data_IF_083912446658
#
_entry.id   IF_083912446658
#
_cell.length_a   1.000
_cell.length_b   1.000
_cell.length_c   1.000
_cell.angle_alpha   90.00
_cell.angle_beta   90.00
_cell.angle_gamma   90.00
#
_symmetry.space_group_name_H-M   'P 1'
#
loop_
_entity.id
_entity.type
_entity.pdbx_description
1 polymer ?
#
# COMPACT_ATOMS: atom_id res chain seq x y z
N UNK A 1 -10.98 15.34 -17.42
CA UNK A 1 -10.13 15.58 -16.75
C UNK A 1 -11.54 16.89 -16.24
N UNK A 2 -12.72 17.32 -16.53
CA UNK A 2 -13.26 18.59 -16.24
C UNK A 2 -13.92 17.49 -14.86
N UNK A 3 -14.60 16.60 -14.48
CA UNK A 3 -14.94 16.01 -13.42
C UNK A 3 -14.33 16.07 -12.39
N UNK A 4 -13.36 16.04 -12.48
CA UNK A 4 -12.26 16.11 -10.76
C UNK A 4 -12.22 17.55 -10.50
N UNK A 5 -12.42 18.47 -11.43
CA UNK A 5 -12.46 19.95 -11.35
C UNK A 5 -13.78 20.47 -10.41
N UNK A 6 -14.63 19.84 -11.27
CA UNK A 6 -15.97 20.32 -10.42
C UNK A 6 -15.79 19.58 -8.75
N UNK A 7 -15.06 18.36 -8.75
CA UNK A 7 -15.35 18.00 -7.54
C UNK A 7 -14.45 18.66 -6.50
N UNK A 8 -13.28 18.77 -7.08
CA UNK A 8 -11.98 19.76 -6.19
C UNK A 8 -11.98 20.98 -7.05
N UNK A 9 -12.88 22.45 -6.46
CA UNK A 9 -12.73 23.40 -7.50
C UNK A 9 -11.68 24.38 -6.48
N UNK A 10 -11.28 24.23 -5.69
CA UNK A 10 -10.42 25.36 -4.86
C UNK A 10 -8.84 24.52 -4.97
N UNK A 11 -8.55 23.07 -5.52
CA UNK A 11 -7.45 22.63 -5.53
C UNK A 11 -6.66 22.65 -6.24
N UNK A 12 -4.92 22.82 -6.41
CA UNK A 12 -4.15 23.07 -7.73
C UNK A 12 -4.28 21.82 -8.72
N UNK A 13 -4.26 22.41 -9.94
CA UNK A 13 -4.33 22.03 -11.13
C UNK A 13 -3.34 20.50 -10.95
N UNK A 14 -2.23 20.50 -10.47
CA UNK A 14 -1.02 19.58 -10.46
C UNK A 14 -1.47 17.98 -9.60
N UNK A 15 -2.31 19.02 -8.23
CA UNK A 15 -2.75 17.84 -7.19
C UNK A 15 -4.21 16.63 -8.05
N UNK A 16 -4.63 18.08 -8.70
CA UNK A 16 -5.38 17.08 -9.02
C UNK A 16 -5.53 16.22 -10.41
N UNK A 17 -4.40 16.11 -10.87
CA UNK A 17 -3.63 15.57 -11.86
C UNK A 17 -3.20 14.21 -11.45
N UNK A 18 -2.36 14.63 -9.92
CA UNK A 18 -1.52 13.37 -9.33
C UNK A 18 -2.95 12.51 -9.05
N UNK A 19 -3.76 13.20 -8.54
CA UNK A 19 -5.37 11.98 -7.75
C UNK A 19 -5.41 10.88 -8.52
N UNK A 20 -6.04 12.06 -10.23
CA UNK A 20 -6.58 11.57 -11.12
C UNK A 20 -5.69 9.82 -11.54
N UNK A 21 -4.02 10.58 -11.76
CA UNK A 21 -3.48 9.07 -11.93
C UNK A 21 -3.62 8.66 -10.57
N UNK A 22 -3.76 8.30 -9.71
CA UNK A 22 -4.27 7.72 -8.50
C UNK A 22 -5.09 6.86 -8.61
N UNK A 23 -6.42 7.41 -8.99
CA UNK A 23 -7.86 6.70 -9.45
C UNK A 23 -7.97 6.07 -10.48
N UNK A 24 -7.04 6.31 -11.13
CA UNK A 24 -6.94 5.56 -13.12
C UNK A 24 -6.24 4.18 -12.41
N UNK A 25 -4.90 4.39 -11.57
CA UNK A 25 -4.18 3.45 -11.27
C UNK A 25 -4.56 2.01 -10.58
N UNK A 26 -5.41 2.79 -9.33
CA UNK A 26 -5.98 1.35 -8.66
C UNK A 26 -7.92 1.48 -8.83
N UNK A 27 -8.32 2.01 -9.66
CA UNK A 27 -9.60 1.94 -10.04
C UNK A 27 -10.90 2.90 -9.00
N UNK A 28 -9.70 3.54 -8.46
CA UNK A 28 -10.49 4.26 -7.62
C UNK A 28 -11.52 5.62 -7.96
N UNK A 29 -12.52 5.67 -7.17
CA UNK A 29 -13.70 6.93 -7.29
C UNK A 29 -13.68 7.71 -6.64
N UNK A 30 -13.46 9.20 -6.79
CA UNK A 30 -13.16 10.90 -6.66
C UNK A 30 -14.57 10.94 -6.09
N UNK A 31 -15.77 10.53 -6.66
CA UNK A 31 -16.95 10.84 -6.21
C UNK A 31 -17.66 9.72 -5.15
N UNK A 32 -16.88 8.75 -4.73
CA UNK A 32 -17.80 7.53 -3.96
C UNK A 32 -16.68 7.56 -2.54
N UNK A 33 -16.09 8.80 -2.08
CA UNK A 33 -15.30 8.89 -0.85
C UNK A 33 -14.53 8.06 -0.90
N UNK A 34 -13.54 7.48 -1.94
CA UNK A 34 -12.29 6.72 -2.01
C UNK A 34 -11.26 7.35 -1.89
N UNK A 35 -10.96 8.20 -2.73
CA UNK A 35 -9.53 9.41 -2.54
C UNK A 35 -10.60 10.78 -2.11
N UNK A 36 -9.70 11.60 -0.93
CA UNK A 36 -9.95 13.10 -0.97
C UNK A 36 -8.40 13.54 -0.81
N UNK A 37 -8.69 14.91 -1.44
CA UNK A 37 -7.67 16.11 -1.57
C UNK A 37 -7.92 17.11 -0.36
N UNK A 38 -7.04 17.04 0.52
CA UNK A 38 -7.44 17.97 1.76
C UNK A 38 -6.33 18.83 1.78
N UNK A 39 -6.72 20.14 2.13
CA UNK A 39 -6.19 21.27 2.70
C UNK A 39 -5.63 21.57 3.81
N UNK A 40 -4.34 21.48 4.36
CA UNK A 40 -3.57 21.63 5.61
C UNK A 40 -3.16 23.25 5.21
N UNK A 41 -3.35 23.76 6.58
CA UNK A 41 -2.63 25.34 6.45
C UNK A 41 -1.55 25.19 7.16
N UNK A 42 -0.56 25.69 6.39
CA UNK A 42 0.88 25.59 7.17
C UNK A 42 1.32 26.88 7.81
N UNK A 43 1.04 26.75 9.59
CA UNK A 43 0.96 27.58 10.50
C UNK A 43 2.63 28.81 10.01
N UNK A 44 3.23 28.21 8.75
CA UNK A 44 4.76 29.19 9.13
C UNK A 44 4.39 29.87 7.56
N UNK A 45 4.41 29.58 6.68
CA UNK A 45 4.37 30.05 5.22
C UNK A 45 2.71 30.43 5.11
N UNK A 46 1.65 30.10 6.12
CA UNK A 46 0.44 30.59 5.69
C UNK A 46 -0.37 30.12 4.77
N UNK A 47 -0.08 29.36 3.90
CA UNK A 47 -0.12 28.93 2.90
C UNK A 47 -1.17 27.64 3.00
N UNK A 48 -2.09 27.27 2.05
CA UNK A 48 -2.47 25.44 2.02
C UNK A 48 -1.46 25.11 1.23
N UNK A 49 -1.11 23.87 1.82
CA UNK A 49 0.07 22.76 1.26
C UNK A 49 -1.83 21.54 1.37
N UNK A 50 -1.82 20.85 0.02
CA UNK A 50 -2.57 20.08 -0.25
C UNK A 50 -1.86 18.65 -0.12
N UNK A 51 -2.61 17.62 0.34
CA UNK A 51 -2.37 15.98 -0.29
C UNK A 51 -3.15 15.75 -0.04
N UNK A 52 -3.77 14.17 -0.91
CA UNK A 52 -4.39 13.32 -1.30
C UNK A 52 -4.14 12.22 -0.20
N UNK A 53 -5.68 12.15 0.27
CA UNK A 53 -5.82 10.67 1.50
C UNK A 53 -6.94 9.77 1.04
N UNK A 54 -6.81 8.30 1.21
CA UNK A 54 -7.13 7.85 0.89
C UNK A 54 -8.01 7.21 1.88
N UNK A 55 -9.24 6.96 1.49
CA UNK A 55 -10.90 6.60 2.29
C UNK A 55 -10.41 4.87 2.93
N UNK A 56 -10.97 4.50 3.94
CA UNK A 56 -11.32 3.19 4.02
C UNK A 56 -11.48 2.09 3.24
N UNK A 57 -12.63 2.72 2.34
CA UNK A 57 -12.87 1.98 1.18
C UNK A 57 -12.24 1.77 0.56
N UNK A 58 -11.34 2.62 0.32
CA UNK A 58 -10.59 2.52 -1.03
C UNK A 58 -9.51 1.42 -0.71
N UNK A 59 -8.80 1.77 0.61
CA UNK A 59 -8.05 0.96 0.75
C UNK A 59 -8.37 -0.76 0.85
N UNK A 60 -9.63 -1.09 1.18
CA UNK A 60 -10.29 -2.67 0.73
C UNK A 60 -10.39 -2.50 -0.30
N UNK A 61 -10.38 -1.98 -1.62
CA UNK A 61 -10.68 -2.13 -3.23
C UNK A 61 -9.24 -2.19 -3.50
N UNK A 62 -8.18 -1.54 -3.47
CA UNK A 62 -6.95 -1.36 -3.30
C UNK A 62 -6.48 -2.67 -2.91
N UNK A 63 -6.46 -2.67 -1.93
CA UNK A 63 -6.40 -4.54 -1.11
C UNK A 63 -6.78 -5.68 -1.97
N UNK A 64 -8.46 -5.58 -2.58
CA UNK A 64 -9.32 -6.61 -3.57
C UNK A 64 -8.34 -6.74 -4.67
N UNK A 65 -7.58 -5.12 -5.04
CA UNK A 65 -7.17 -5.21 -6.70
C UNK A 65 -5.72 -5.65 -6.82
N UNK A 66 -5.25 -5.80 -5.47
CA UNK A 66 -3.81 -6.04 -4.89
C UNK A 66 -3.78 -7.54 -4.95
N UNK A 67 -4.76 -7.67 -4.04
CA UNK A 67 -4.71 -9.01 -3.49
C UNK A 67 -5.97 -10.11 -4.12
N UNK A 68 -6.01 -10.30 -5.81
CA UNK A 68 -7.09 -11.06 -6.36
C UNK A 68 -6.60 -11.99 -5.67
N UNK A 69 -7.55 -13.38 -6.41
CA UNK A 69 -7.00 -14.82 -5.78
C UNK A 69 -5.59 -14.74 -6.10
N UNK A 70 -5.06 -14.89 -4.82
CA UNK A 70 -3.92 -15.72 -4.60
C UNK A 70 -3.30 -16.76 -3.70
N UNK A 71 -2.50 -17.10 -3.95
CA UNK A 71 -1.58 -18.71 -3.76
C UNK A 71 -0.68 -18.78 -2.94
N UNK A 72 -0.19 -19.61 -2.07
CA UNK A 72 0.95 -19.69 -1.87
C UNK A 72 1.91 -19.71 -3.03
N UNK A 73 3.17 -19.06 -2.48
CA UNK A 73 4.47 -19.42 -4.16
C UNK A 73 4.90 -20.81 -3.86
N UNK A 74 5.16 -21.20 -2.53
CA UNK A 74 5.95 -22.58 -2.35
C UNK A 74 5.27 -23.38 -1.04
N UNK A 75 5.81 -24.21 -0.35
CA UNK A 75 4.96 -24.54 0.64
C UNK A 75 4.65 -23.69 2.21
N UNK A 76 4.73 -22.43 2.01
CA UNK A 76 4.25 -21.57 3.06
C UNK A 76 2.98 -21.86 2.93
N UNK A 77 2.43 -21.28 4.65
CA UNK A 77 2.78 -20.96 5.31
C UNK A 77 4.21 -22.20 6.08
N UNK A 78 5.54 -21.89 6.57
CA UNK A 78 6.44 -22.83 6.89
C UNK A 78 7.38 -21.43 7.61
N UNK A 79 8.02 -22.65 8.52
CA UNK A 79 9.46 -22.30 9.22
C UNK A 79 10.48 -21.46 8.48
N UNK A 80 10.92 -20.41 8.34
CA UNK A 80 11.73 -19.88 7.20
C UNK A 80 13.05 -20.89 7.51
N UNK A 81 13.69 -20.82 6.80
CA UNK A 81 15.12 -21.46 6.42
C UNK A 81 16.55 -20.42 6.81
N UNK A 82 17.31 -20.81 7.01
CA UNK A 82 18.27 -19.86 7.48
C UNK A 82 18.83 -18.79 6.37
N UNK A 83 18.97 -19.27 5.21
CA UNK A 83 19.43 -18.27 4.45
C UNK A 83 18.37 -17.48 4.21
N UNK A 84 17.13 -17.62 3.78
CA UNK A 84 16.14 -16.69 3.91
C UNK A 84 16.07 -15.39 5.80
N UNK A 85 16.14 -16.44 6.94
CA UNK A 85 16.65 -15.60 7.79
C UNK A 85 17.36 -14.25 7.39
N UNK A 86 18.60 -14.90 7.39
CA UNK A 86 19.92 -14.26 6.46
C UNK A 86 19.81 -13.31 5.95
N UNK A 87 18.91 -12.99 4.56
CA UNK A 87 18.56 -12.22 3.73
C UNK A 87 18.00 -11.16 4.33
N UNK A 88 16.92 -11.27 5.01
CA UNK A 88 15.97 -10.52 5.33
C UNK A 88 16.49 -9.32 6.57
N UNK A 89 16.75 -10.04 7.77
CA UNK A 89 17.58 -9.69 9.08
C UNK A 89 19.32 -9.48 8.71
N UNK A 90 19.83 -10.25 8.46
CA UNK A 90 21.41 -10.13 8.24
C UNK A 90 22.08 -11.51 9.03
N UNK A 91 22.92 -11.46 8.64
CA UNK A 91 23.66 -12.77 9.62
C UNK A 91 24.25 -11.96 10.75
N UNK A 92 24.07 -12.99 11.98
CA UNK A 92 23.98 -12.82 13.50
C UNK A 92 22.93 -11.59 13.87
N UNK A 93 21.97 -11.83 13.50
CA UNK A 93 20.82 -11.35 13.67
C UNK A 93 20.05 -11.79 14.59
N UNK A 94 19.33 -11.53 15.65
CA UNK A 94 18.71 -11.64 16.98
C UNK A 94 17.58 -13.09 16.21
N UNK A 95 16.90 -12.55 15.07
CA UNK A 95 16.05 -13.82 14.68
C UNK A 95 16.83 -15.08 13.91
N UNK A 96 17.92 -14.44 13.26
CA UNK A 96 18.66 -15.71 13.31
C UNK A 96 19.51 -16.64 14.33
N UNK A 97 19.86 -15.86 15.25
CA UNK A 97 20.45 -16.92 16.45
C UNK A 97 19.22 -17.76 17.19
N UNK A 98 17.97 -17.07 17.81
CA UNK A 98 17.45 -17.60 18.49
C UNK A 98 15.57 -17.86 18.23
N UNK A 99 15.14 -17.41 17.10
CA UNK A 99 13.90 -17.50 17.04
C UNK A 99 13.54 -18.14 15.38
N UNK A 100 12.48 -18.88 16.29
CA UNK A 100 11.76 -20.05 14.44
C UNK A 100 10.84 -18.67 13.99
N UNK A 101 11.59 -18.43 13.28
CA UNK A 101 10.14 -17.54 11.84
C UNK A 101 9.72 -18.01 10.95
N UNK A 102 8.56 -17.50 11.19
CA UNK A 102 7.49 -18.33 9.96
C UNK A 102 7.71 -17.11 8.70
N UNK A 103 7.77 -18.38 7.43
CA UNK A 103 7.36 -17.29 6.06
C UNK A 103 6.48 -17.46 5.77
N UNK A 104 5.98 -17.05 4.82
CA UNK A 104 4.82 -16.86 3.94
C UNK A 104 4.69 -15.89 3.03
N UNK A 105 4.95 -16.68 1.41
CA UNK A 105 5.16 -16.05 0.11
C UNK A 105 3.82 -16.12 -0.36
N UNK A 106 3.10 -15.02 -1.20
CA UNK A 106 2.35 -14.62 -1.27
C UNK A 106 2.44 -14.39 -3.25
N UNK A 107 1.30 -14.70 -3.86
CA UNK A 107 1.55 -14.70 -5.48
C UNK A 107 0.20 -14.10 -5.56
N UNK A 108 0.06 -12.80 -6.51
CA UNK A 108 -1.18 -12.68 -6.49
C UNK A 108 -1.25 -13.12 -8.18
N UNK A 109 -2.38 -12.91 -8.88
CA UNK A 109 -3.06 -13.59 -10.45
C UNK A 109 -2.36 -12.60 -11.18
N UNK A 110 -1.96 -10.90 -10.91
CA UNK A 110 -1.02 -10.31 -11.57
C UNK A 110 0.44 -10.42 -11.92
N UNK A 111 0.63 -11.36 -10.76
CA UNK A 111 2.10 -11.85 -11.05
C UNK A 111 3.10 -10.94 -9.60
N UNK A 112 2.06 -10.20 -9.08
CA UNK A 112 2.91 -9.32 -8.07
C UNK A 112 3.27 -10.05 -6.72
N UNK A 113 4.78 -10.46 -5.67
CA UNK A 113 4.86 -11.30 -4.84
C UNK A 113 4.99 -10.39 -3.82
N UNK A 114 4.59 -10.98 -2.37
CA UNK A 114 5.02 -10.42 -1.18
C UNK A 114 5.46 -11.99 -0.23
N UNK A 115 6.51 -11.24 0.04
CA UNK A 115 7.24 -11.90 1.19
C UNK A 115 6.90 -11.88 3.18
N UNK A 116 6.41 -11.98 3.63
CA UNK A 116 5.79 -12.09 5.38
C UNK A 116 6.85 -12.36 6.04
N UNK A 117 7.14 -12.24 6.98
CA UNK A 117 7.96 -12.77 8.48
C UNK A 117 7.07 -12.82 9.91
N UNK A 118 7.02 -13.56 10.36
CA UNK A 118 6.29 -13.35 11.51
C UNK A 118 7.06 -14.44 12.71
N UNK A 119 6.79 -14.29 14.19
CA UNK A 119 7.29 -15.31 15.02
C UNK A 119 6.54 -16.32 14.43
N UNK A 120 7.34 -17.81 15.22
CA UNK A 120 6.46 -18.73 15.09
C UNK A 120 5.99 -18.90 16.16
N UNK A 121 5.13 -19.52 16.69
CA UNK A 121 4.44 -20.28 17.87
C UNK A 121 5.38 -21.18 18.79
#
# INVERSE_FOLDING_TARGET
>A
MDILKLVYPDVPEDQIIRTAILCRDFGLHPLMKEVYIIGYKNKTTGKTDYSSVIGIGANRKMAADKKGAYSFVDLSPRAATKEEIIQQFGPNSEEERDNLISICKLKGEKGNEAVGFGLWP
#
